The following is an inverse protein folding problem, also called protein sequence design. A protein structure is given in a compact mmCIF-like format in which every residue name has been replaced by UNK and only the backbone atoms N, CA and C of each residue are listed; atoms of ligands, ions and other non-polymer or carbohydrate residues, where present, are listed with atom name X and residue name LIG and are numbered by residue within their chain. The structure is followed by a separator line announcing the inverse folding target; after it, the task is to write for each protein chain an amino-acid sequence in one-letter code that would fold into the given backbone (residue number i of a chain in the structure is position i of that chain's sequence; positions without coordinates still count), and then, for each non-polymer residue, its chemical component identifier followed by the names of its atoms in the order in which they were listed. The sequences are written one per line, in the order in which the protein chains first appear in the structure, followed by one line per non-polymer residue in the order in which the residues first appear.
data_IF_649469413197
#
_entry.id   IF_649469413197
#
_cell.length_a   1.000
_cell.length_b   1.000
_cell.length_c   1.000
_cell.angle_alpha   90.00
_cell.angle_beta   90.00
_cell.angle_gamma   90.00
#
_symmetry.space_group_name_H-M   'P 1'
#
loop_
_entity.id
_entity.type
_entity.pdbx_description
1 polymer ?
#
# COMPACT_ATOMS: atom_id res chain seq x y z
N UNK A 1 45.79 -7.81 5.50
CA UNK A 1 45.57 -7.24 6.69
C UNK A 1 44.25 -6.18 6.08
N UNK A 2 43.82 -6.17 4.79
CA UNK A 2 43.18 -5.22 4.17
C UNK A 2 41.60 -6.27 4.18
N UNK A 3 41.96 -7.60 4.07
CA UNK A 3 40.47 -8.61 3.13
C UNK A 3 39.62 -8.39 4.96
N UNK A 4 40.14 -7.99 5.89
CA UNK A 4 39.19 -8.55 7.67
C UNK A 4 38.38 -7.23 7.00
N UNK A 5 38.58 -5.82 6.82
CA UNK A 5 37.73 -4.63 6.79
C UNK A 5 36.76 -4.54 5.71
N UNK A 6 37.54 -5.06 4.56
CA UNK A 6 36.31 -5.14 3.25
C UNK A 6 35.32 -6.10 4.02
N UNK A 7 35.47 -7.24 4.22
CA UNK A 7 34.21 -8.48 4.20
C UNK A 7 33.09 -7.92 5.94
N UNK A 8 33.58 -7.12 6.38
CA UNK A 8 32.64 -6.19 7.32
C UNK A 8 32.19 -5.03 6.28
N UNK A 9 32.73 -4.13 5.75
CA UNK A 9 31.81 -3.48 5.05
C UNK A 9 30.43 -4.19 3.78
N UNK A 10 31.27 -4.99 3.56
CA UNK A 10 30.35 -5.87 2.74
C UNK A 10 29.09 -6.31 3.43
N UNK A 11 29.23 -7.01 4.85
CA UNK A 11 28.08 -7.28 5.47
C UNK A 11 27.31 -6.51 6.17
N UNK A 12 27.58 -5.29 6.48
CA UNK A 12 27.15 -4.21 6.56
C UNK A 12 26.04 -3.94 5.66
N UNK A 13 26.73 -3.52 4.69
CA UNK A 13 25.69 -3.12 3.54
C UNK A 13 24.59 -4.33 2.73
N UNK A 14 25.22 -5.13 3.05
CA UNK A 14 23.85 -6.24 3.11
C UNK A 14 22.72 -6.20 4.21
N UNK A 15 23.20 -6.15 5.44
CA UNK A 15 22.28 -6.12 6.20
C UNK A 15 21.13 -5.10 6.48
N UNK A 16 22.13 -3.50 5.86
CA UNK A 16 21.30 -2.21 5.85
C UNK A 16 20.14 -2.80 4.95
N UNK A 17 20.77 -2.99 3.42
CA UNK A 17 19.94 -3.15 2.52
C UNK A 17 18.37 -4.07 2.76
N UNK A 18 18.87 -5.38 3.38
CA UNK A 18 18.18 -6.17 4.20
C UNK A 18 16.97 -5.45 5.05
N UNK A 19 17.33 -5.10 5.73
CA UNK A 19 16.52 -3.76 6.50
C UNK A 19 15.75 -3.10 5.92
N UNK A 20 16.26 -2.46 5.05
CA UNK A 20 15.44 -1.11 4.41
C UNK A 20 14.50 -2.04 3.53
N UNK A 21 14.68 -3.36 2.91
CA UNK A 21 13.71 -3.99 2.00
C UNK A 21 13.02 -4.37 2.93
N UNK A 22 12.71 -5.27 4.12
CA UNK A 22 12.10 -6.27 4.41
C UNK A 22 11.00 -5.42 5.43
N UNK A 23 11.61 -4.02 5.85
CA UNK A 23 10.37 -3.36 6.90
C UNK A 23 9.20 -3.00 6.01
N UNK A 24 9.75 -2.54 4.70
CA UNK A 24 8.09 -2.04 3.97
C UNK A 24 7.43 -3.53 3.66
N UNK A 25 8.14 -4.33 3.33
CA UNK A 25 7.58 -6.00 2.78
C UNK A 25 6.80 -6.03 4.52
N UNK A 26 7.14 -6.01 5.54
CA UNK A 26 6.54 -6.47 6.36
C UNK A 26 5.15 -5.80 7.13
N UNK A 27 5.71 -4.41 6.32
CA UNK A 27 4.34 -3.44 6.89
C UNK A 27 3.45 -3.68 6.10
N UNK A 28 3.66 -4.03 4.22
CA UNK A 28 2.67 -4.50 3.04
C UNK A 28 1.50 -5.76 3.43
N UNK A 29 2.53 -6.52 4.13
CA UNK A 29 1.88 -7.93 4.48
C UNK A 29 1.17 -7.81 5.85
N UNK A 30 1.67 -6.82 6.99
CA UNK A 30 0.82 -6.45 8.16
C UNK A 30 -0.43 -5.95 7.55
N UNK A 31 -0.35 -5.25 7.08
CA UNK A 31 -1.75 -4.02 6.23
C UNK A 31 -2.55 -4.79 5.47
N UNK A 32 -2.38 -6.24 4.61
CA UNK A 32 -2.65 -6.74 3.97
C UNK A 32 -3.48 -7.84 4.68
N UNK A 33 -2.27 -8.80 5.66
CA UNK A 33 -3.42 -10.04 6.18
C UNK A 33 -4.15 -9.25 8.25
N UNK A 34 -3.45 -8.73 8.51
CA UNK A 34 -3.31 -8.82 9.88
C UNK A 34 -4.48 -7.27 10.59
N UNK A 35 -4.42 -6.01 9.24
CA UNK A 35 -5.46 -5.01 9.18
C UNK A 35 -6.81 -5.32 9.63
N UNK A 36 -7.07 -4.75 10.85
CA UNK A 36 -8.66 -5.29 11.25
C UNK A 36 -9.68 -4.62 9.68
N UNK A 37 -8.98 -3.83 9.24
CA UNK A 37 -9.47 -3.03 7.58
C UNK A 37 -9.62 -3.91 6.68
N UNK A 38 -9.26 -4.62 6.21
CA UNK A 38 -9.23 -6.39 5.62
C UNK A 38 -10.90 -6.81 5.48
N UNK A 39 -11.83 -6.49 5.64
CA UNK A 39 -13.18 -6.93 5.65
C UNK A 39 -13.75 -5.76 4.37
N UNK A 40 -12.92 -4.44 4.13
CA UNK A 40 -13.30 -3.94 3.38
C UNK A 40 -13.29 -4.17 1.44
N UNK A 41 -13.94 -4.42 0.79
CA UNK A 41 -13.87 -4.47 -0.44
C UNK A 41 -12.83 -3.79 -1.59
N UNK A 42 -11.81 -4.24 -1.90
CA UNK A 42 -10.78 -3.31 -3.03
C UNK A 42 -9.71 -4.32 -3.85
N UNK A 43 -8.72 -3.20 -5.00
CA UNK A 43 -8.32 -3.75 -5.53
C UNK A 43 -7.04 -4.29 -5.07
N UNK A 44 -5.98 -5.32 -5.05
CA UNK A 44 -4.75 -5.45 -4.25
C UNK A 44 -3.90 -4.43 -4.36
N UNK A 45 -3.83 -4.02 -5.29
CA UNK A 45 -2.76 -2.97 -5.44
C UNK A 45 -2.94 -1.87 -4.55
N UNK A 46 -4.41 -1.37 -4.16
CA UNK A 46 -4.94 -0.19 -3.63
C UNK A 46 -4.83 -0.70 -2.05
N UNK A 47 -4.83 -1.75 -1.61
CA UNK A 47 -4.62 -2.41 -0.25
C UNK A 47 -3.31 -2.26 0.00
N UNK A 48 -2.62 -2.53 -1.04
CA UNK A 48 -1.30 -2.75 -0.41
C UNK A 48 0.00 -1.27 -0.54
N UNK A 49 -0.95 0.05 -1.33
CA UNK A 49 -0.05 0.92 -1.11
C UNK A 49 -0.83 2.31 -1.92
N UNK A 50 -0.10 2.89 -1.40
CA UNK A 50 -1.05 4.66 -2.53
C UNK A 50 -0.36 4.64 -3.55
N UNK A 51 0.80 4.03 -4.15
CA UNK A 51 1.07 4.10 -5.43
C UNK A 51 -0.48 4.71 -6.54
N UNK A 52 -1.06 3.41 -6.91
CA UNK A 52 -2.19 3.80 -8.02
C UNK A 52 -2.66 5.03 -8.07
N UNK A 53 -3.43 5.67 -6.77
CA UNK A 53 -3.72 6.68 -6.62
C UNK A 53 -2.77 7.70 -6.64
N UNK A 54 -1.82 7.57 -6.28
CA UNK A 54 -0.47 8.82 -7.05
C UNK A 54 -0.43 8.71 -8.89
N UNK A 55 -0.22 7.30 -9.28
CA UNK A 55 -0.58 6.87 -10.55
C UNK A 55 -1.65 8.13 -11.23
N UNK A 56 -3.27 7.52 -10.72
CA UNK A 56 -4.35 8.14 -11.05
C UNK A 56 -4.14 9.75 -11.07
N UNK A 57 -3.38 10.64 -9.87
CA UNK A 57 -3.21 11.65 -9.91
C UNK A 57 -2.41 12.19 -11.20
N UNK A 58 -1.00 11.98 -11.10
CA UNK A 58 -0.39 11.89 -12.40
C UNK A 58 -1.17 11.54 -13.81
N UNK A 59 -1.99 10.72 -13.90
CA UNK A 59 -2.95 10.74 -14.86
C UNK A 59 -3.99 11.94 -15.22
N UNK A 60 -3.90 12.77 -13.72
CA UNK A 60 -4.63 13.74 -13.85
C UNK A 60 -6.52 12.57 -14.13
N UNK A 61 -6.45 11.90 -13.78
CA UNK A 61 -7.77 11.12 -13.59
C UNK A 61 -8.32 10.56 -12.34
N UNK A 62 -7.99 10.70 -11.38
CA UNK A 62 -8.01 10.43 -9.75
C UNK A 62 -9.62 9.64 -9.90
N UNK A 63 -10.73 11.10 -10.38
CA UNK A 63 -12.19 10.65 -10.01
C UNK A 63 -12.56 9.42 -10.64
N UNK A 64 -12.14 9.67 -11.97
CA UNK A 64 -12.68 8.51 -12.85
C UNK A 64 -12.29 7.25 -12.29
N UNK A 65 -11.33 7.08 -12.13
CA UNK A 65 -10.55 5.52 -11.60
C UNK A 65 -11.53 5.85 -9.97
N UNK A 66 -11.13 6.58 -9.05
CA UNK A 66 -12.28 6.13 -7.81
C UNK A 66 -13.92 5.67 -8.22
N UNK A 67 -14.59 6.75 -9.25
CA UNK A 67 -15.68 5.64 -9.89
C UNK A 67 -15.98 4.49 -10.27
N UNK A 68 -15.00 4.43 -10.64
CA UNK A 68 -14.82 2.85 -11.82
C UNK A 68 -14.41 1.79 -10.21
N UNK A 69 -13.62 2.02 -9.51
CA UNK A 69 -13.39 0.81 -8.26
C UNK A 69 -14.24 0.79 -7.26
N UNK A 70 -15.47 2.01 -7.14
CA UNK A 70 -16.40 2.17 -6.48
C UNK A 70 -17.66 1.31 -7.15
N UNK A 71 -17.97 1.66 -8.47
CA UNK A 71 -18.94 0.55 -9.41
C UNK A 71 -18.65 -1.26 -9.22
N UNK A 72 -17.07 -1.64 -9.31
CA UNK A 72 -16.85 -2.78 -9.07
C UNK A 72 -16.68 -3.18 -7.70
N UNK A 73 -16.84 -2.18 -7.09
CA UNK A 73 -16.49 -2.82 -5.29
C UNK A 73 -17.80 -2.53 -4.44
N UNK A 74 -18.47 -1.79 -4.79
CA UNK A 74 -19.53 -1.52 -3.78
C UNK A 74 -18.99 0.17 -3.68
N UNK A 75 -19.85 0.73 -2.39
CA UNK A 75 -20.37 1.80 -1.89
C UNK A 75 -18.61 2.44 -0.93
N UNK A 76 -18.31 1.30 -0.45
CA UNK A 76 -17.05 0.74 0.95
C UNK A 76 -16.19 0.47 -0.04
N UNK A 77 -14.80 1.29 -0.45
CA UNK A 77 -13.56 0.72 -0.93
C UNK A 77 -12.29 1.11 -0.05
N UNK A 78 -11.64 0.29 0.02
CA UNK A 78 -10.24 0.77 0.57
C UNK A 78 -9.24 1.29 -0.03
N UNK A 79 -9.48 2.42 -0.40
CA UNK A 79 -8.16 3.99 -1.10
C UNK A 79 -7.07 3.19 -0.90
N UNK A 80 -6.78 3.02 0.10
CA UNK A 80 -5.36 3.19 0.90
C UNK A 80 -4.88 2.28 2.02
N UNK A 81 -3.84 1.69 2.86
CA UNK A 81 -3.55 0.99 3.43
C UNK A 81 -4.33 1.33 5.01
N UNK A 82 -4.31 2.63 5.48
CA UNK A 82 -4.90 3.62 6.48
C UNK A 82 -6.02 4.74 6.07
N UNK A 83 -6.90 4.14 4.90
CA UNK A 83 -7.90 5.25 4.56
C UNK A 83 -8.95 4.70 3.05
N UNK A 84 -10.33 4.43 3.78
CA UNK A 84 -11.45 4.15 3.65
C UNK A 84 -12.42 5.50 3.13
N UNK A 85 -12.63 4.92 2.12
CA UNK A 85 -13.60 5.68 1.06
C UNK A 85 -15.44 5.20 1.12
N UNK A 86 -15.62 6.11 2.16
CA UNK A 86 -17.11 6.00 1.78
C UNK A 86 -18.04 6.91 0.59
N UNK A 87 -18.76 6.32 -0.48
CA UNK A 87 -19.72 6.60 -1.50
C UNK A 87 -20.81 7.36 -0.38
N UNK A 88 -21.03 8.55 0.47
CA UNK A 88 -21.95 8.94 1.17
C UNK A 88 -23.31 9.00 0.04
N UNK A 89 -23.93 8.13 0.12
CA UNK A 89 -25.24 8.37 -0.92
C UNK A 89 -26.51 7.62 -0.02
N UNK A 90 -26.28 7.16 1.34
CA UNK A 90 -27.01 6.36 2.32
C UNK A 90 -26.93 6.65 3.83
N UNK A 91 -26.74 8.20 4.02
CA UNK A 91 -26.87 8.50 5.66
C UNK A 91 -28.10 9.24 5.83
N UNK A 92 -29.42 9.48 5.07
CA UNK A 92 -30.24 9.43 5.56
C UNK A 92 -31.56 8.54 6.35
N UNK A 93 -31.66 8.01 7.39
CA UNK A 93 -32.15 7.44 8.11
C UNK A 93 -31.58 6.45 9.46
#
# INVERSE_FOLDING_TARGET
MIDFAGSHLSLTLLLTYAAISLYPAATVIYNLCFHPLRKFPGPILWRSSQLPYIISLVRGNPVLDQMKIHKKYGDVIRLAPNEIIFHEGRSLE
#
